data_IF_537432620443
#
_entry.id   IF_537432620443
#
_cell.length_a   1.000
_cell.length_b   1.000
_cell.length_c   1.000
_cell.angle_alpha   90.00
_cell.angle_beta   90.00
_cell.angle_gamma   90.00
#
_symmetry.space_group_name_H-M   'P 1'
#
loop_
_entity.id
_entity.type
_entity.pdbx_description
1 polymer ?
#
# COMPACT_ATOMS: atom_id res chain seq x y z
N UNK A 1 3.58 -11.72 -21.35
CA UNK A 1 3.01 -10.50 -22.08
C UNK A 1 4.08 -9.52 -20.75
N UNK A 2 4.08 -8.53 -21.36
CA UNK A 2 5.38 -7.75 -21.03
C UNK A 2 4.98 -6.34 -19.79
N UNK A 3 5.22 -6.28 -19.13
CA UNK A 3 5.72 -4.99 -18.16
C UNK A 3 5.31 -3.56 -18.29
N UNK A 4 4.89 -2.62 -17.32
CA UNK A 4 5.01 -1.46 -17.81
C UNK A 4 4.65 -1.18 -16.01
N UNK A 5 5.58 -1.43 -15.16
CA UNK A 5 5.53 -1.00 -13.54
C UNK A 5 6.92 -0.51 -13.29
N UNK A 6 7.23 0.33 -14.05
CA UNK A 6 8.47 1.44 -13.85
C UNK A 6 7.97 3.17 -13.96
N UNK A 7 7.33 3.80 -13.45
CA UNK A 7 7.09 4.94 -13.05
C UNK A 7 5.97 6.13 -13.12
N UNK A 8 5.82 6.30 -11.87
CA UNK A 8 5.14 7.80 -11.74
C UNK A 8 5.08 7.84 -10.14
N UNK A 9 5.55 9.08 -10.33
CA UNK A 9 5.57 9.79 -8.75
C UNK A 9 4.44 10.52 -8.22
N UNK A 10 4.04 10.92 -7.41
CA UNK A 10 3.31 11.77 -6.81
C UNK A 10 2.27 12.99 -7.03
N UNK A 11 1.05 12.34 -6.91
CA UNK A 11 0.06 14.09 -6.75
C UNK A 11 -1.23 13.41 -6.31
N UNK A 12 -1.42 12.97 -5.01
CA UNK A 12 -3.46 13.16 -4.88
C UNK A 12 -3.29 12.99 -3.07
N UNK A 13 -2.55 13.05 -2.32
CA UNK A 13 -2.86 13.48 -0.93
C UNK A 13 -3.25 14.62 -0.49
N UNK A 14 -3.84 15.41 -1.25
CA UNK A 14 -4.49 17.19 -0.84
C UNK A 14 -5.67 17.33 -0.42
N UNK A 15 -6.48 16.36 -0.99
CA UNK A 15 -7.78 16.92 -0.98
C UNK A 15 -9.16 16.40 -0.40
N UNK A 16 -8.84 15.41 0.26
CA UNK A 16 -10.07 14.90 1.32
C UNK A 16 -9.97 15.64 2.83
N UNK A 17 -8.79 17.25 2.74
CA UNK A 17 -8.77 17.62 3.76
C UNK A 17 -9.54 19.19 3.84
N UNK A 18 -10.03 18.92 2.54
CA UNK A 18 -11.47 20.61 2.11
C UNK A 18 -12.45 20.42 2.54
N UNK A 19 -12.92 19.30 3.60
CA UNK A 19 -13.95 19.40 4.01
C UNK A 19 -14.61 20.68 4.81
N UNK A 20 -15.74 21.93 4.17
CA UNK A 20 -15.75 23.38 4.68
C UNK A 20 -15.96 23.10 6.68
N UNK A 21 -15.43 24.16 7.25
CA UNK A 21 -15.75 24.48 8.37
C UNK A 21 -16.64 26.02 7.89
N UNK A 22 -17.82 25.44 7.70
CA UNK A 22 -18.58 26.29 7.62
C UNK A 22 -18.85 27.57 8.99
N UNK A 23 -18.36 27.78 9.38
CA UNK A 23 -18.50 28.51 10.72
C UNK A 23 -19.62 30.05 10.76
N UNK A 24 -20.58 29.45 10.36
CA UNK A 24 -21.62 30.53 10.89
C UNK A 24 -22.17 31.19 12.25
N UNK A 25 -21.79 32.30 12.31
CA UNK A 25 -21.32 33.07 13.72
C UNK A 25 -23.09 32.79 13.94
N UNK A 26 -23.66 32.15 14.34
CA UNK A 26 -24.92 32.30 15.13
C UNK A 26 -24.62 32.80 16.64
N UNK A 27 -25.26 33.76 17.14
CA UNK A 27 -25.41 34.44 18.57
C UNK A 27 -25.97 33.47 19.34
N UNK A 28 -25.28 33.43 20.38
CA UNK A 28 -26.42 32.06 21.25
C UNK A 28 -27.02 33.27 21.94
N UNK A 29 -28.72 32.75 22.14
CA UNK A 29 -29.54 32.16 23.07
C UNK A 29 -29.56 31.90 23.82
N UNK A 30 -29.44 32.37 24.79
CA UNK A 30 -29.13 31.83 26.26
C UNK A 30 -30.57 30.84 26.54
N UNK A 31 -29.98 29.30 26.97
CA UNK A 31 -30.59 28.32 27.45
C UNK A 31 -30.81 27.14 26.80
N UNK A 32 -29.56 27.36 25.27
CA UNK A 32 -30.05 25.45 24.61
C UNK A 32 -28.88 24.31 25.17
N UNK A 33 -29.30 23.31 25.45
CA UNK A 33 -28.65 22.01 25.80
C UNK A 33 -27.27 21.89 24.96
N UNK A 34 -26.39 21.65 26.27
CA UNK A 34 -25.15 21.80 25.74
C UNK A 34 -24.77 20.94 24.39
N UNK A 35 -24.06 21.02 23.51
CA UNK A 35 -24.07 19.89 22.26
C UNK A 35 -23.49 19.25 22.59
N UNK A 36 -23.45 17.93 22.16
CA UNK A 36 -22.64 16.97 22.38
C UNK A 36 -21.14 16.91 21.74
N UNK A 37 -20.24 16.53 22.39
CA UNK A 37 -18.90 16.42 22.11
C UNK A 37 -18.41 16.65 20.69
N UNK A 38 -17.54 17.75 20.58
CA UNK A 38 -17.71 18.15 19.52
C UNK A 38 -16.83 16.46 18.87
N UNK A 39 -16.58 15.49 18.22
CA UNK A 39 -16.16 14.49 17.42
C UNK A 39 -14.58 15.23 16.96
N UNK A 40 -13.68 14.80 17.10
CA UNK A 40 -12.75 15.20 16.85
C UNK A 40 -12.60 15.74 15.16
N UNK A 41 -12.57 16.88 14.66
CA UNK A 41 -12.48 17.07 13.16
C UNK A 41 -11.33 17.25 13.27
N UNK A 42 -10.86 16.15 12.23
CA UNK A 42 -9.70 15.74 11.20
C UNK A 42 -9.10 17.10 10.76
N UNK A 43 -8.07 17.50 11.22
CA UNK A 43 -7.12 18.15 10.52
C UNK A 43 -7.00 18.34 8.85
N UNK A 44 -7.08 19.66 8.06
CA UNK A 44 -7.15 18.92 6.20
C UNK A 44 -5.61 17.85 6.08
N UNK A 45 -4.56 18.44 7.06
CA UNK A 45 -3.44 17.78 6.81
C UNK A 45 -3.39 16.65 7.05
N UNK A 46 -4.26 15.94 8.47
CA UNK A 46 -4.32 14.76 9.05
C UNK A 46 -5.01 13.98 8.15
N UNK A 47 -6.03 14.44 8.00
CA UNK A 47 -7.11 13.59 6.62
C UNK A 47 -6.01 13.40 5.31
N UNK A 48 -5.31 14.48 4.64
CA UNK A 48 -4.50 14.11 3.88
C UNK A 48 -3.53 12.86 3.96
N UNK A 49 -3.29 13.61 5.27
CA UNK A 49 -1.34 12.04 5.49
C UNK A 49 -1.92 10.55 5.39
N UNK A 50 -3.34 10.91 6.78
CA UNK A 50 -3.91 9.20 7.03
C UNK A 50 -4.65 8.93 5.81
N UNK A 51 -5.27 9.08 4.87
CA UNK A 51 -5.61 8.91 3.43
C UNK A 51 -4.96 8.41 2.65
N UNK A 52 -3.32 9.36 3.02
CA UNK A 52 -2.21 8.84 1.77
C UNK A 52 -1.74 7.08 2.16
N UNK A 53 -1.29 7.80 3.75
CA UNK A 53 -0.79 5.92 4.33
C UNK A 53 -1.75 5.20 4.20
N UNK A 54 -3.24 5.10 4.28
CA UNK A 54 -4.19 4.09 4.08
C UNK A 54 -4.38 3.65 2.74
N UNK A 55 -3.88 4.63 1.42
CA UNK A 55 -3.82 4.37 0.22
C UNK A 55 -2.86 3.13 -0.59
N UNK A 56 -1.04 4.03 0.26
CA UNK A 56 0.25 3.03 0.08
C UNK A 56 0.18 1.69 0.38
N UNK A 57 -0.80 1.86 1.70
CA UNK A 57 -0.79 0.43 2.17
C UNK A 57 -0.68 -1.41 1.30
N UNK A 58 -1.94 -0.67 0.74
CA UNK A 58 -2.86 -2.02 -0.20
C UNK A 58 -1.61 -1.99 -1.38
N UNK A 59 -0.79 -0.72 -1.34
CA UNK A 59 -0.11 -1.24 -2.96
C UNK A 59 1.47 -1.65 -2.32
N UNK A 60 1.78 -1.11 -1.11
CA UNK A 60 3.02 -1.97 -0.92
C UNK A 60 2.59 -2.95 -0.62
N UNK A 61 1.14 -3.90 0.13
CA UNK A 61 0.57 -4.74 0.29
C UNK A 61 0.88 -5.80 -1.41
N UNK A 62 0.09 -4.82 -2.34
CA UNK A 62 -0.15 -5.64 -3.59
C UNK A 62 1.32 -6.85 -4.27
N UNK A 63 1.85 -5.26 -4.43
CA UNK A 63 3.46 -5.49 -5.18
C UNK A 63 4.04 -7.04 -4.13
N UNK A 64 4.07 -6.98 -3.33
CA UNK A 64 4.52 -7.79 -2.27
C UNK A 64 4.07 -9.19 -2.22
N UNK A 65 2.51 -9.22 -2.09
CA UNK A 65 1.92 -10.38 -2.46
C UNK A 65 2.16 -10.75 -3.95
N UNK A 66 1.98 -10.06 -4.94
CA UNK A 66 2.59 -10.41 -5.65
C UNK A 66 3.83 -11.25 -5.95
N UNK A 67 4.59 -10.65 -5.49
CA UNK A 67 6.25 -11.10 -5.77
C UNK A 67 6.17 -12.45 -4.74
N UNK A 68 5.08 -12.60 -3.63
CA UNK A 68 4.81 -14.33 -3.24
C UNK A 68 4.56 -15.20 -3.97
N UNK A 69 3.33 -14.88 -4.36
CA UNK A 69 2.54 -15.86 -5.22
C UNK A 69 3.07 -16.08 -5.82
N UNK A 70 3.56 -15.53 -6.92
CA UNK A 70 4.30 -15.25 -8.66
C UNK A 70 5.51 -16.31 -8.07
N UNK A 71 6.35 -16.79 -6.92
CA UNK A 71 7.27 -17.75 -6.67
C UNK A 71 8.44 -16.81 -7.22
N UNK A 72 8.55 -15.67 -7.23
CA UNK A 72 9.84 -15.03 -7.47
C UNK A 72 10.59 -15.01 -6.27
N UNK A 73 9.61 -15.48 -4.92
CA UNK A 73 10.48 -15.12 -3.95
C UNK A 73 10.76 -16.75 -3.18
N UNK A 74 9.68 -17.57 -3.47
CA UNK A 74 9.94 -18.88 -3.41
C UNK A 74 10.83 -19.66 -4.29
N UNK A 75 11.29 -19.27 -5.43
CA UNK A 75 12.43 -19.59 -5.84
C UNK A 75 13.46 -19.19 -5.79
N UNK A 76 13.39 -18.03 -4.61
CA UNK A 76 15.14 -17.91 -3.57
C UNK A 76 15.29 -18.43 -2.75
N UNK A 77 13.75 -19.38 -2.25
CA UNK A 77 14.23 -20.20 -0.93
C UNK A 77 14.05 -21.76 -1.51
N UNK A 78 14.50 -21.51 -2.94
CA UNK A 78 13.89 -23.39 -3.95
C UNK A 78 15.33 -23.76 -3.62
N UNK A 79 16.73 -23.58 -3.05
CA UNK A 79 17.42 -23.52 -3.50
C UNK A 79 18.35 -23.94 -5.18
N UNK A 80 17.86 -23.19 -5.94
CA UNK A 80 18.51 -23.04 -7.32
C UNK A 80 20.29 -23.06 -7.20
N UNK A 81 20.71 -23.56 -7.34
CA UNK A 81 22.13 -23.12 -7.31
C UNK A 81 22.42 -22.03 -8.13
N UNK A 82 22.57 -20.54 -7.27
CA UNK A 82 23.00 -19.56 -7.71
C UNK A 82 24.15 -19.77 -8.33
N UNK A 83 24.31 -19.76 -9.86
CA UNK A 83 25.73 -20.07 -10.95
C UNK A 83 25.84 -17.84 -10.73
N UNK A 84 26.61 -18.09 -10.17
CA UNK A 84 27.65 -16.70 -10.57
C UNK A 84 28.02 -16.57 -11.88
N UNK A 85 26.57 -15.53 -12.27
CA UNK A 85 26.61 -14.98 -13.61
C UNK A 85 27.66 -13.72 -13.84
N UNK A 86 29.09 -13.59 -14.23
CA UNK A 86 29.17 -12.11 -14.11
C UNK A 86 28.66 -11.88 -15.55
N UNK A 87 27.74 -11.01 -15.20
CA UNK A 87 27.24 -9.93 -16.54
C UNK A 87 27.86 -8.84 -16.82
N UNK A 88 28.24 -9.14 -17.92
CA UNK A 88 28.85 -7.68 -19.23
C UNK A 88 27.43 -6.91 -18.33
N UNK A 89 27.70 -5.40 -18.66
CA UNK A 89 27.26 -4.05 -18.95
C UNK A 89 26.08 -4.37 -20.02
N UNK A 90 24.82 -4.59 -19.31
CA UNK A 90 23.83 -4.34 -20.33
C UNK A 90 22.67 -3.70 -20.34
N UNK A 91 22.41 -3.12 -21.29
CA UNK A 91 21.11 -2.03 -20.98
C UNK A 91 21.77 -1.24 -20.04
N UNK A 92 22.98 -0.32 -19.62
CA UNK A 92 22.97 0.50 -18.68
C UNK A 92 22.82 -0.40 -17.51
N UNK A 93 22.78 -1.65 -17.05
CA UNK A 93 22.42 -2.63 -16.00
C UNK A 93 23.68 -3.77 -16.08
N UNK A 94 23.80 -3.41 -14.59
CA UNK A 94 24.70 -4.84 -13.88
C UNK A 94 24.01 -5.57 -13.00
N UNK A 95 24.24 -6.77 -13.10
CA UNK A 95 23.52 -7.30 -12.25
C UNK A 95 24.80 -8.50 -11.11
N UNK A 96 25.14 -8.69 -10.16
CA UNK A 96 26.23 -9.53 -9.58
C UNK A 96 25.47 -10.42 -8.43
N UNK A 97 25.19 -11.59 -8.62
CA UNK A 97 25.01 -12.64 -7.50
C UNK A 97 26.18 -13.52 -6.45
N UNK A 98 26.19 -13.43 -5.64
CA UNK A 98 27.41 -13.61 -4.58
C UNK A 98 26.48 -15.05 -3.65
N UNK A 99 27.18 -15.70 -3.59
CA UNK A 99 26.73 -16.99 -2.21
C UNK A 99 27.62 -17.03 -1.62
N UNK A 100 27.42 -16.08 -0.64
CA UNK A 100 27.68 -15.84 0.67
C UNK A 100 28.51 -17.43 1.57
N UNK A 101 29.61 -17.29 2.50
CA UNK A 101 29.69 -18.24 3.14
C UNK A 101 28.81 -18.64 4.24
N UNK A 102 28.17 -19.00 4.52
CA UNK A 102 26.21 -18.70 4.90
C UNK A 102 25.83 -19.17 4.89
N UNK A 103 25.39 -19.31 3.04
CA UNK A 103 24.43 -19.36 2.85
C UNK A 103 23.68 -18.50 1.93
N UNK A 104 23.79 -17.27 2.38
CA UNK A 104 23.26 -15.70 2.14
C UNK A 104 23.61 -15.55 0.96
N UNK A 105 22.40 -15.38 -0.10
CA UNK A 105 22.78 -15.07 -1.49
C UNK A 105 22.80 -13.33 -1.88
N UNK A 106 23.96 -12.36 -1.77
CA UNK A 106 23.59 -11.33 -1.70
C UNK A 106 23.62 -10.25 -3.36
N UNK A 107 22.45 -10.14 -4.04
CA UNK A 107 22.22 -9.19 -4.92
C UNK A 107 22.46 -8.36 -5.47
N UNK A 108 23.51 -7.62 -6.54
CA UNK A 108 24.00 -6.08 -6.50
C UNK A 108 23.20 -6.07 -8.07
N UNK A 109 22.63 -4.64 -7.69
CA UNK A 109 21.68 -4.41 -9.24
C UNK A 109 22.23 -3.17 -9.15
N UNK A 110 23.16 -2.78 -10.62
CA UNK A 110 23.55 -1.30 -10.53
C UNK A 110 23.27 -0.98 -12.14
N UNK A 111 22.28 0.22 -11.73
CA UNK A 111 21.90 1.24 -13.19
C UNK A 111 22.72 2.29 -13.40
N UNK A 112 23.63 2.42 -14.87
CA UNK A 112 24.12 3.44 -14.59
C UNK A 112 23.64 4.51 -16.06
N UNK A 113 23.89 5.64 -16.12
CA UNK A 113 23.19 6.64 -17.06
C UNK A 113 24.24 6.70 -18.48
N UNK A 114 25.10 5.91 -18.79
CA UNK A 114 25.80 5.40 -19.97
C UNK A 114 26.19 3.91 -20.28
N UNK A 115 25.64 3.84 -21.49
CA UNK A 115 25.55 2.46 -21.94
C UNK A 115 27.09 1.44 -21.91
N UNK A 116 28.18 2.40 -21.54
CA UNK A 116 29.76 1.33 -21.18
C UNK A 116 29.03 1.05 -19.49
N UNK A 117 28.31 1.38 -18.79
CA UNK A 117 28.54 1.22 -17.69
C UNK A 117 28.93 1.89 -16.94
N UNK A 118 29.65 2.78 -17.09
CA UNK A 118 30.72 3.82 -15.94
C UNK A 118 30.24 4.95 -14.93
N UNK A 119 29.11 5.01 -15.42
CA UNK A 119 28.40 6.16 -14.66
C UNK A 119 27.76 5.72 -13.94
N UNK A 120 27.52 5.26 -12.63
CA UNK A 120 26.46 4.56 -12.00
C UNK A 120 25.45 5.92 -11.21
N UNK A 121 24.04 5.54 -11.93
CA UNK A 121 23.02 6.38 -10.90
C UNK A 121 22.26 5.39 -10.13
N UNK A 122 22.35 4.47 -9.91
CA UNK A 122 21.36 3.72 -8.85
C UNK A 122 22.26 2.19 -8.74
N UNK A 123 22.73 2.17 -7.29
CA UNK A 123 23.28 0.59 -6.90
C UNK A 123 22.37 -0.14 -6.04
N UNK A 124 21.50 -0.73 -6.26
CA UNK A 124 21.05 -1.54 -5.42
C UNK A 124 21.75 -3.03 -4.85
N UNK A 125 21.94 -3.17 -3.54
CA UNK A 125 22.22 -4.24 -3.04
C UNK A 125 21.13 -5.40 -2.06
N UNK A 126 20.97 -6.43 -2.39
CA UNK A 126 20.21 -6.79 -1.75
C UNK A 126 20.61 -8.35 -1.27
N UNK A 127 20.75 -8.86 0.59
CA UNK A 127 21.39 -9.78 0.97
C UNK A 127 19.98 -10.57 1.01
N UNK A 128 19.56 -11.62 0.86
CA UNK A 128 19.02 -13.12 0.86
C UNK A 128 19.44 -13.39 2.04
N UNK A 129 18.82 -13.91 3.26
CA UNK A 129 19.20 -15.11 4.00
C UNK A 129 17.97 -15.85 4.29
N UNK A 130 18.18 -17.05 4.55
CA UNK A 130 17.08 -18.02 5.06
C UNK A 130 17.48 -18.78 6.45
N UNK A 131 16.29 -18.54 7.48
CA UNK A 131 16.70 -19.48 8.57
C UNK A 131 15.89 -19.52 9.54
N UNK A 132 15.22 -20.91 9.68
CA UNK A 132 14.15 -21.54 10.39
C UNK A 132 12.90 -21.51 9.35
N UNK A 133 12.62 -21.48 7.86
CA UNK A 133 11.55 -21.02 7.46
C UNK A 133 11.15 -19.91 7.02
N UNK A 134 11.31 -18.61 7.85
CA UNK A 134 11.79 -17.58 7.48
C UNK A 134 13.09 -16.97 6.04
N UNK A 135 12.21 -16.45 5.39
CA UNK A 135 13.14 -15.57 3.85
C UNK A 135 13.71 -14.06 4.75
N UNK A 136 14.77 -13.55 4.62
CA UNK A 136 15.06 -12.53 5.53
C UNK A 136 15.78 -11.45 4.09
N UNK A 137 15.25 -10.52 3.95
CA UNK A 137 15.71 -9.52 2.77
C UNK A 137 16.36 -8.45 3.47
N UNK A 138 17.58 -8.17 3.26
CA UNK A 138 18.28 -6.65 3.38
C UNK A 138 18.39 -5.89 2.64
N UNK A 139 18.12 -5.01 2.14
CA UNK A 139 18.31 -4.20 1.26
C UNK A 139 18.73 -2.41 1.05
N UNK A 140 20.16 -2.50 0.42
CA UNK A 140 20.76 -0.92 0.36
C UNK A 140 20.60 -0.52 -0.71
N UNK A 141 19.97 0.86 -1.19
CA UNK A 141 19.68 1.44 -2.37
C UNK A 141 20.61 2.63 -2.29
N UNK A 142 21.59 2.57 -2.78
CA UNK A 142 22.17 4.41 -3.41
C UNK A 142 22.10 4.72 -4.62
N UNK A 143 21.77 6.04 -4.73
CA UNK A 143 21.46 7.04 -5.94
C UNK A 143 22.47 7.97 -5.88
N UNK A 144 22.77 8.24 -7.27
CA UNK A 144 24.17 9.11 -7.28
C UNK A 144 23.35 10.10 -8.08
N UNK A 145 24.23 11.70 -8.61
CA UNK A 145 24.43 12.50 -9.99
C UNK A 145 25.18 11.70 -10.67
N UNK A 146 25.09 12.38 -12.16
CA UNK A 146 26.07 12.59 -13.11
C UNK A 146 27.24 12.56 -12.54
N UNK A 147 27.48 13.59 -11.78
CA UNK A 147 29.22 13.75 -11.20
C UNK A 147 29.69 12.84 -10.21
N UNK A 148 29.04 11.90 -9.77
CA UNK A 148 29.08 10.45 -9.03
C UNK A 148 28.56 11.39 -7.58
N UNK A 149 28.03 12.29 -7.29
CA UNK A 149 27.79 12.44 -6.16
C UNK A 149 26.76 11.68 -4.96
N UNK A 150 26.97 10.81 -4.13
CA UNK A 150 25.71 10.11 -3.37
C UNK A 150 24.57 11.45 -3.16
N UNK A 151 23.64 10.92 -3.80
CA UNK A 151 22.21 11.73 -3.26
C UNK A 151 21.80 11.26 -1.99
N UNK A 152 21.92 10.21 -2.10
CA UNK A 152 21.05 9.24 -0.43
C UNK A 152 21.24 7.90 -0.44
N UNK A 153 21.10 7.51 0.42
CA UNK A 153 20.82 5.73 0.67
C UNK A 153 19.64 5.11 1.01
N UNK A 154 19.29 4.67 0.53
CA UNK A 154 17.72 3.57 1.83
C UNK A 154 18.02 2.53 1.78
N UNK A 155 17.62 2.36 2.91
CA UNK A 155 17.56 0.75 3.23
C UNK A 155 15.78 0.11 3.54
N UNK A 156 16.31 -1.61 3.32
CA UNK A 156 14.46 -1.73 3.01
C UNK A 156 14.63 -3.16 3.91
N UNK A 157 14.47 -3.95 5.04
CA UNK A 157 14.39 -5.03 5.26
C UNK A 157 13.22 -5.71 5.59
N UNK A 158 13.11 -6.63 4.68
CA UNK A 158 11.73 -7.39 4.70
C UNK A 158 12.32 -8.78 5.80
N UNK A 159 11.32 -9.57 5.96
CA UNK A 159 11.06 -10.80 6.54
C UNK A 159 10.08 -11.46 6.05
N UNK A 160 10.25 -12.41 5.78
CA UNK A 160 8.88 -13.05 5.02
C UNK A 160 8.91 -15.07 5.97
N UNK A 161 7.68 -15.56 6.29
CA UNK A 161 7.35 -16.39 6.79
C UNK A 161 6.26 -16.91 6.01
N UNK A 162 5.98 -18.56 6.49
CA UNK A 162 4.50 -18.91 5.39
C UNK A 162 4.91 -19.95 4.43
N UNK A 163 3.59 -20.37 4.12
CA UNK A 163 3.74 -21.62 3.57
C UNK A 163 3.08 -21.40 1.98
N UNK A 164 3.70 -21.11 0.81
CA UNK A 164 2.35 -20.96 -0.50
C UNK A 164 2.02 -22.17 -1.16
N UNK A 165 2.03 -23.34 -0.51
CA UNK A 165 1.20 -24.27 -0.14
C UNK A 165 -0.46 -24.02 0.31
N UNK A 166 -0.27 -23.21 1.33
CA UNK A 166 -1.50 -23.26 2.28
C UNK A 166 -1.92 -21.48 2.07
N UNK A 167 -1.47 -20.82 1.44
CA UNK A 167 -1.87 -19.45 0.73
C UNK A 167 -1.65 -18.30 2.08
N UNK A 168 -0.85 -18.96 3.17
CA UNK A 168 -0.72 -18.17 4.22
C UNK A 168 0.73 -17.85 4.43
N UNK A 169 1.08 -16.36 4.89
CA UNK A 169 2.16 -15.64 4.44
C UNK A 169 2.17 -14.51 5.59
N UNK A 170 3.09 -14.21 5.93
CA UNK A 170 3.40 -13.13 6.47
C UNK A 170 4.93 -12.52 6.50
N UNK A 171 4.61 -11.17 6.39
CA UNK A 171 5.70 -9.99 5.54
C UNK A 171 5.40 -8.89 6.55
N UNK A 172 7.18 -8.58 7.04
CA UNK A 172 6.92 -7.58 7.96
C UNK A 172 8.58 -6.70 6.55
N UNK A 173 8.52 -5.34 6.75
CA UNK A 173 8.87 -4.50 6.25
C UNK A 173 9.55 -3.46 7.21
N UNK A 174 10.78 -2.62 7.29
CA UNK A 174 11.04 -1.40 7.75
C UNK A 174 11.85 -0.70 6.84
N UNK A 175 12.15 0.36 6.95
CA UNK A 175 12.44 1.59 5.67
C UNK A 175 13.10 2.23 6.47
N UNK A 176 14.20 2.37 6.07
CA UNK A 176 15.71 3.94 6.67
C UNK A 176 16.21 4.79 5.65
N UNK A 177 15.93 5.74 5.57
CA UNK A 177 16.40 6.90 5.34
C UNK A 177 18.18 7.03 5.79
N UNK A 178 19.09 6.96 4.69
CA UNK A 178 20.68 6.96 4.80
C UNK A 178 21.04 6.18 6.22
N UNK A 179 21.70 6.56 6.94
CA UNK A 179 22.20 6.00 8.30
C UNK A 179 21.25 6.05 9.49
N UNK A 180 19.98 5.99 9.52
CA UNK A 180 19.21 6.18 10.38
C UNK A 180 18.55 5.34 11.13
N UNK A 181 19.01 4.97 12.52
CA UNK A 181 18.58 3.88 13.38
C UNK A 181 17.05 3.75 13.03
N UNK A 182 16.24 4.62 12.86
CA UNK A 182 15.08 4.96 13.47
C UNK A 182 14.11 4.53 11.86
N UNK A 183 13.40 3.73 11.71
CA UNK A 183 12.84 3.36 10.38
C UNK A 183 11.88 5.12 9.86
N UNK A 184 11.79 5.48 8.44
CA UNK A 184 10.74 6.31 8.14
C UNK A 184 9.63 5.85 8.24
N UNK A 185 9.31 4.27 7.66
CA UNK A 185 8.14 3.54 7.81
C UNK A 185 8.43 2.09 7.94
N UNK A 186 7.26 1.43 8.74
CA UNK A 186 7.50 0.04 9.21
C UNK A 186 6.28 -0.48 8.69
N UNK A 187 6.04 -1.43 8.05
CA UNK A 187 5.06 -1.99 7.80
C UNK A 187 4.96 -3.39 8.22
N UNK A 188 3.78 -4.15 8.07
CA UNK A 188 3.50 -5.97 8.54
C UNK A 188 2.31 -6.26 8.01
N UNK A 189 2.20 -6.95 7.29
CA UNK A 189 1.06 -8.04 6.06
C UNK A 189 1.16 -9.38 7.13
N UNK A 190 0.02 -9.88 6.90
CA UNK A 190 -0.64 -10.98 7.12
C UNK A 190 -1.71 -11.60 6.62
N UNK A 191 -1.68 -12.58 5.69
CA UNK A 191 -2.86 -13.48 5.10
C UNK A 191 -2.48 -14.48 4.87
N UNK A 192 -3.74 -15.20 4.73
CA UNK A 192 -3.95 -16.53 4.82
C UNK A 192 -5.26 -16.78 3.76
N UNK A 193 -4.89 -17.59 2.19
CA UNK A 193 -5.89 -17.83 1.35
C UNK A 193 -6.15 -18.94 1.46
N UNK A 194 -7.51 -19.49 1.55
CA UNK A 194 -7.73 -21.03 1.49
C UNK A 194 -8.78 -20.95 -0.20
N UNK A 195 -9.62 -21.86 -0.53
CA UNK A 195 -10.40 -21.71 -1.55
C UNK A 195 -11.92 -21.75 -0.50
N UNK A 196 -12.08 -21.27 0.02
CA UNK A 196 -13.17 -20.99 0.98
C UNK A 196 -13.35 -19.48 1.59
N UNK A 197 -11.75 -19.60 2.37
CA UNK A 197 -11.53 -17.93 2.79
C UNK A 197 -10.31 -17.18 2.42
N UNK A 198 -10.49 -15.89 2.65
CA UNK A 198 -9.04 -15.21 2.59
C UNK A 198 -9.25 -14.46 3.93
N UNK A 199 -8.32 -14.03 4.75
CA UNK A 199 -7.87 -13.50 6.02
C UNK A 199 -6.72 -12.87 5.98
N UNK A 200 -6.95 -11.02 6.30
CA UNK A 200 -5.61 -10.47 6.21
C UNK A 200 -5.88 -9.72 7.49
N UNK A 201 -4.68 -9.42 7.97
CA UNK A 201 -3.99 -8.27 8.88
C UNK A 201 -2.71 -7.48 8.52
N UNK A 202 -3.14 -5.93 8.31
CA UNK A 202 -2.07 -5.16 8.29
C UNK A 202 -1.51 -3.79 9.11
N UNK A 203 -0.37 -3.60 9.32
CA UNK A 203 -0.41 -2.28 9.90
C UNK A 203 1.38 -1.57 9.17
N UNK A 204 1.12 -0.33 9.40
CA UNK A 204 2.12 0.68 8.96
C UNK A 204 2.13 1.58 9.49
N UNK A 205 3.35 2.24 9.78
CA UNK A 205 3.59 3.39 10.49
C UNK A 205 4.42 4.07 9.50
N UNK A 206 4.19 5.10 9.36
CA UNK A 206 5.55 6.66 8.88
C UNK A 206 5.53 7.43 9.51
N UNK A 207 6.88 7.55 9.82
CA UNK A 207 7.49 9.18 10.77
C UNK A 207 7.85 10.10 9.62
N UNK A 208 7.03 10.84 9.27
CA UNK A 208 7.45 12.36 9.04
C UNK A 208 8.22 13.69 9.41
N UNK A 209 9.49 13.40 9.28
CA UNK A 209 10.02 14.33 10.84
C UNK A 209 10.37 15.46 9.17
N UNK A 210 9.60 15.80 8.31
CA UNK A 210 9.54 16.99 7.65
C UNK A 210 8.86 18.07 8.95
N UNK A 211 9.60 19.46 9.31
CA UNK A 211 9.79 20.45 10.14
C UNK A 211 8.10 20.41 10.17
N UNK A 212 7.29 20.69 8.77
CA UNK A 212 5.86 21.44 8.82
C UNK A 212 4.88 20.22 9.42
N UNK A 213 5.43 18.90 9.67
CA UNK A 213 4.34 18.05 9.89
C UNK A 213 5.31 17.20 11.38
N UNK A 214 6.18 16.80 11.76
CA UNK A 214 7.02 16.59 12.16
C UNK A 214 5.86 15.68 13.17
N UNK A 215 5.57 14.27 12.95
CA UNK A 215 4.48 13.50 13.52
C UNK A 215 4.72 12.19 13.11
N UNK A 216 3.88 11.11 13.21
CA UNK A 216 3.61 9.70 13.28
C UNK A 216 2.70 9.94 12.73
N UNK A 217 2.09 8.64 11.38
CA UNK A 217 0.91 8.24 11.19
C UNK A 217 1.08 7.24 10.91
N UNK A 218 0.09 5.94 11.46
CA UNK A 218 0.02 4.53 11.39
C UNK A 218 -1.64 4.62 10.76
N UNK A 219 -1.37 3.47 10.33
CA UNK A 219 -3.03 2.94 9.76
C UNK A 219 -3.17 1.07 9.98
N UNK A 220 -3.77 0.62 10.91
CA UNK A 220 -4.07 -0.92 10.45
C UNK A 220 -4.93 -1.18 10.12
N UNK A 221 -5.13 -2.90 9.43
CA UNK A 221 -6.27 -2.97 8.63
C UNK A 221 -6.48 -4.75 8.92
N UNK A 222 -7.76 -4.86 9.66
CA UNK A 222 -8.44 -6.53 9.20
C UNK A 222 -9.07 -6.78 7.81
N UNK A 223 -8.72 -7.60 7.17
CA UNK A 223 -9.75 -8.47 5.78
C UNK A 223 -9.95 -9.46 6.14
N UNK A 224 -11.35 -9.57 6.34
CA UNK A 224 -12.17 -11.33 6.10
C UNK A 224 -12.93 -11.46 4.81
N UNK A 225 -12.69 -12.35 4.39
CA UNK A 225 -13.81 -12.53 3.24
C UNK A 225 -14.04 -14.10 3.16
N UNK A 226 -14.99 -14.33 2.68
CA UNK A 226 -15.53 -15.70 1.78
C UNK A 226 -14.82 -16.06 0.47
N UNK A 227 -14.78 -17.25 0.01
CA UNK A 227 -14.41 -17.37 -1.39
C UNK A 227 -15.01 -18.49 -1.83
N UNK A 228 -16.28 -17.78 -2.98
CA UNK A 228 -17.12 -18.66 -3.90
C UNK A 228 -16.45 -18.96 -5.49
N UNK A 229 -16.47 -19.64 -5.54
CA UNK A 229 -15.89 -20.24 -7.30
C UNK A 229 -17.57 -20.52 -8.07
N UNK A 230 -18.03 -20.19 -9.15
CA UNK A 230 -19.66 -20.50 -9.85
C UNK A 230 -18.98 -21.39 -10.81
N UNK A 231 -20.18 -21.54 -11.34
CA UNK A 231 -20.07 -22.56 -12.70
C UNK A 231 -19.47 -22.36 -13.61
N UNK A 232 -18.73 -20.99 -13.95
CA UNK A 232 -18.60 -20.15 -15.00
C UNK A 232 -16.90 -20.30 -14.63
N UNK A 233 -16.61 -20.85 -13.40
CA UNK A 233 -15.23 -20.35 -12.94
C UNK A 233 -15.02 -19.14 -12.26
N UNK A 234 -15.87 -18.33 -11.90
CA UNK A 234 -15.96 -16.65 -11.51
C UNK A 234 -15.87 -17.20 -10.15
N UNK A 235 -14.39 -16.58 -9.71
CA UNK A 235 -14.31 -16.65 -8.10
C UNK A 235 -14.42 -15.18 -7.76
N UNK A 236 -15.32 -15.39 -6.49
CA UNK A 236 -16.13 -14.35 -5.59
C UNK A 236 -15.43 -14.12 -4.74
N UNK A 237 -14.86 -12.97 -3.94
CA UNK A 237 -14.43 -12.87 -2.67
C UNK A 237 -15.73 -11.98 -2.39
N UNK A 238 -16.50 -12.42 -0.82
CA UNK A 238 -17.66 -11.19 -0.75
C UNK A 238 -17.45 -11.34 1.20
N UNK A 239 -16.79 -9.97 1.65
CA UNK A 239 -16.23 -10.11 2.63
C UNK A 239 -16.02 -8.15 3.28
N UNK A 240 -15.27 -8.16 4.30
CA UNK A 240 -15.20 -6.71 5.16
C UNK A 240 -13.81 -6.30 5.06
N UNK A 241 -13.32 -5.33 5.20
CA UNK A 241 -11.76 -4.80 5.66
C UNK A 241 -12.21 -3.78 6.17
N UNK A 242 -11.68 -3.62 7.23
CA UNK A 242 -11.76 -2.55 8.67
C UNK A 242 -10.60 -2.09 9.27
N UNK A 243 -10.33 -0.43 8.96
CA UNK A 243 -8.50 0.14 8.90
C UNK A 243 -9.63 1.07 10.52
N UNK A 244 -8.16 1.69 10.91
CA UNK A 244 -8.34 2.22 12.00
C UNK A 244 -6.79 3.23 12.00
N UNK A 245 -6.89 4.58 11.61
CA UNK A 245 -5.75 5.50 11.23
C UNK A 245 -5.45 5.96 13.09
N UNK A 246 -4.11 6.28 13.09
CA UNK A 246 -3.49 6.81 14.27
C UNK A 246 -2.63 7.91 14.04
N UNK A 247 -2.46 8.45 15.09
CA UNK A 247 -1.27 9.83 15.01
C UNK A 247 -0.50 10.21 16.16
N UNK A 248 0.59 10.38 16.21
CA UNK A 248 1.53 10.46 17.23
C UNK A 248 2.46 11.63 17.16
N UNK A 249 2.99 12.32 17.94
CA UNK A 249 4.27 13.16 17.96
C UNK A 249 5.10 12.02 17.18
N UNK A 250 6.34 12.98 16.50
CA UNK A 250 7.62 11.69 15.79
C UNK A 250 8.26 10.97 16.51
N UNK A 251 8.17 9.87 15.93
CA UNK A 251 8.79 8.36 16.84
C UNK A 251 7.49 7.52 17.69
N UNK A 252 6.61 8.66 17.83
CA UNK A 252 5.42 8.20 19.25
C UNK A 252 4.65 6.75 18.94
N UNK A 253 4.28 6.00 17.87
CA UNK A 253 3.83 4.93 17.47
C UNK A 253 4.88 3.70 17.29
N UNK A 254 4.05 2.74 17.61
CA UNK A 254 4.81 1.51 17.93
C UNK A 254 3.80 0.42 17.16
N UNK A 255 4.46 -0.63 16.41
CA UNK A 255 3.82 -1.68 15.67
C UNK A 255 3.91 -2.74 15.86
N UNK A 256 3.37 -3.52 16.73
CA UNK A 256 3.72 -5.06 16.77
C UNK A 256 4.68 -6.00 15.80
N UNK A 257 5.52 -6.44 16.42
CA UNK A 257 6.49 -7.55 15.66
C UNK A 257 5.90 -8.67 15.48
N UNK A 258 4.49 -8.78 15.12
CA UNK A 258 3.99 -10.34 15.06
C UNK A 258 2.61 -9.90 14.52
N UNK A 259 1.96 -10.71 13.53
CA UNK A 259 0.47 -10.52 13.91
C UNK A 259 -1.00 -10.92 14.76
N UNK A 260 -1.59 -9.83 15.12
CA UNK A 260 -2.58 -9.42 14.08
C UNK A 260 -1.97 -8.02 13.41
N UNK A 261 -0.89 -7.22 13.78
CA UNK A 261 -0.14 -6.13 13.70
C UNK A 261 -0.74 -4.92 14.19
N UNK A 262 -0.62 -5.08 15.63
CA UNK A 262 -1.14 -3.64 15.82
C UNK A 262 -0.39 -2.61 15.99
N UNK A 263 -1.27 -1.44 15.81
CA UNK A 263 -0.73 0.11 16.23
C UNK A 263 -0.71 0.49 17.51
N UNK A 264 0.42 1.01 18.37
CA UNK A 264 -0.09 1.46 20.00
C UNK A 264 0.79 2.57 20.02
N UNK A 265 0.42 3.42 20.89
CA UNK A 265 0.67 4.88 21.15
C UNK A 265 -0.38 5.87 20.26
N UNK A 266 -0.33 7.17 20.26
CA UNK A 266 -0.61 7.97 19.49
C UNK A 266 -2.30 8.53 20.42
N UNK A 267 -3.23 8.97 19.04
CA UNK A 267 -4.54 9.41 19.35
C UNK A 267 -5.01 8.69 17.87
N UNK A 268 -6.22 7.93 17.95
CA UNK A 268 -7.08 7.28 17.00
C UNK A 268 -7.61 8.60 16.06
N UNK A 269 -7.68 8.14 15.25
CA UNK A 269 -7.80 10.02 13.61
C UNK A 269 -9.59 9.46 13.45
N UNK A 270 -9.51 8.45 13.28
CA UNK A 270 -10.94 8.03 12.80
C UNK A 270 -10.47 6.27 12.45
N UNK A 271 -11.66 5.35 12.04
CA UNK A 271 -11.74 4.18 11.12
C UNK A 271 -12.41 4.07 10.32
N UNK A 272 -12.15 3.10 9.14
CA UNK A 272 -13.01 2.51 8.05
C UNK A 272 -13.71 1.80 8.04
N UNK A 273 -14.38 1.46 7.52
CA UNK A 273 -15.11 -0.10 7.14
C UNK A 273 -15.48 -0.16 5.47
N UNK A 274 -14.93 -1.18 4.91
CA UNK A 274 -15.56 -1.51 3.98
C UNK A 274 -16.63 -3.19 3.94
N UNK A 275 -17.67 -3.43 2.89
CA UNK A 275 -17.82 -4.59 2.72
C UNK A 275 -18.40 -4.56 1.48
N UNK A 276 -18.54 -5.74 1.25
CA UNK A 276 -18.90 -6.40 -0.46
C UNK A 276 -18.16 -7.44 -0.90
N UNK A 277 -18.06 -7.34 -2.49
CA UNK A 277 -18.17 -8.69 -2.76
C UNK A 277 -16.72 -7.74 -4.28
N UNK A 278 -16.11 -8.68 -4.57
CA UNK A 278 -15.23 -8.83 -6.11
C UNK A 278 -15.24 -10.19 -6.54
N UNK A 279 -15.22 -9.96 -8.06
CA UNK A 279 -15.51 -11.14 -8.61
C UNK A 279 -14.60 -10.87 -9.72
N UNK A 280 -13.72 -12.15 -10.17
CA UNK A 280 -12.95 -12.28 -10.85
C UNK A 280 -13.08 -13.38 -11.84
N UNK A 281 -13.52 -13.12 -13.11
CA UNK A 281 -13.59 -14.38 -13.98
C UNK A 281 -12.72 -15.46 -13.95
N UNK A 282 -13.01 -17.04 -15.09
CA UNK A 282 -11.96 -17.82 -15.17
C UNK A 282 -10.36 -17.53 -15.85
N UNK A 283 -10.12 -16.84 -16.56
CA UNK A 283 -8.71 -16.01 -17.15
C UNK A 283 -8.39 -15.52 -15.67
N UNK A 284 -9.55 -14.59 -15.18
CA UNK A 284 -8.75 -14.29 -13.46
C UNK A 284 -8.67 -12.74 -13.86
N UNK A 285 -9.50 -12.14 -14.93
CA UNK A 285 -9.87 -10.29 -15.25
C UNK A 285 -10.90 -10.27 -14.41
N UNK A 286 -11.17 -8.79 -13.84
CA UNK A 286 -11.70 -7.99 -12.92
C UNK A 286 -13.53 -8.34 -13.73
N UNK A 287 -14.21 -9.41 -13.17
CA UNK A 287 -15.39 -9.25 -13.41
C UNK A 287 -16.44 -8.40 -13.09
N UNK A 288 -16.49 -7.79 -11.73
CA UNK A 288 -17.24 -7.35 -10.92
C UNK A 288 -16.49 -7.08 -9.95
N UNK A 289 -17.55 -5.65 -9.65
CA UNK A 289 -17.00 -4.62 -8.05
C UNK A 289 -18.26 -4.47 -7.83
N UNK A 290 -18.59 -4.78 -6.32
CA UNK A 290 -19.63 -4.05 -5.19
C UNK A 290 -19.48 -4.12 -3.95
N UNK A 291 -18.79 -2.51 -3.76
CA UNK A 291 -18.45 -2.40 -2.46
C UNK A 291 -18.96 -1.28 -1.89
N UNK A 292 -19.41 -0.86 -0.43
CA UNK A 292 -20.14 0.42 -0.06
C UNK A 292 -19.13 0.05 1.46
N UNK A 293 -19.06 1.33 2.22
CA UNK A 293 -18.34 1.71 3.31
C UNK A 293 -18.42 3.16 3.66
N UNK A 294 -17.87 2.89 4.87
CA UNK A 294 -17.58 4.72 5.71
C UNK A 294 -15.28 4.67 5.36
N UNK A 295 -15.04 5.76 4.99
CA UNK A 295 -13.91 6.58 5.08
C UNK A 295 -13.29 6.85 6.22
N UNK A 296 -12.20 6.77 7.00
CA UNK A 296 -11.56 7.14 8.08
C UNK A 296 -12.26 8.91 8.40
N UNK A 297 -12.46 9.61 7.63
CA UNK A 297 -12.95 11.14 8.16
C UNK A 297 -14.99 10.85 8.25
N UNK A 298 -15.47 9.82 8.35
CA UNK A 298 -16.68 9.27 8.38
C UNK A 298 -17.53 9.67 6.76
N UNK A 299 -16.92 9.93 5.98
CA UNK A 299 -17.54 9.92 4.75
C UNK A 299 -17.80 8.29 3.82
N UNK A 300 -19.39 8.38 3.18
CA UNK A 300 -19.41 7.03 3.09
C UNK A 300 -18.66 7.22 1.25
N UNK A 301 -19.14 5.43 1.00
CA UNK A 301 -18.33 4.94 -0.25
C UNK A 301 -19.22 3.98 -0.93
N UNK A 302 -19.42 4.19 -1.71
CA UNK A 302 -19.99 2.93 -2.56
C UNK A 302 -19.29 2.89 -4.16
N UNK A 303 -18.98 1.62 -4.44
CA UNK A 303 -18.00 0.99 -5.59
C UNK A 303 -19.10 0.15 -6.59
N UNK A 304 -18.86 0.16 -7.84
CA UNK A 304 -19.82 -0.64 -8.15
C UNK A 304 -19.15 -0.60 -9.95
N UNK A 305 -19.19 -1.90 -9.93
CA UNK A 305 -18.74 -1.67 -11.97
C UNK A 305 -20.16 -2.23 -12.58
N UNK A 306 -19.69 -2.23 -13.80
CA UNK A 306 -20.16 -2.40 -15.41
C UNK A 306 -19.53 -2.69 -16.37
N UNK A 307 -20.22 -3.88 -16.92
CA UNK A 307 -19.56 -4.02 -17.91
C UNK A 307 -20.58 -4.23 -19.59
N UNK A 308 -19.47 -3.20 -20.43
CA UNK A 308 -20.07 -2.75 -21.72
C UNK A 308 -20.66 -4.10 -22.84
N UNK A 309 -21.01 -3.52 -23.98
CA UNK A 309 -21.52 -4.81 -24.83
C UNK A 309 -20.34 -5.34 -25.30
N UNK A 310 -19.32 -4.67 -24.80
CA UNK A 310 -17.97 -5.46 -25.62
C UNK A 310 -16.92 -6.28 -24.84
N UNK A 311 -17.53 -6.47 -23.76
CA UNK A 311 -16.97 -6.76 -22.32
C UNK A 311 -16.26 -5.97 -21.24
N UNK A 312 -16.03 -4.24 -21.95
CA UNK A 312 -15.14 -3.74 -20.61
C UNK A 312 -15.63 -3.94 -19.65
N UNK A 313 -15.16 -3.96 -18.47
CA UNK A 313 -15.26 -3.85 -17.18
C UNK A 313 -14.67 -1.60 -17.33
N UNK A 314 -15.83 -1.66 -16.50
CA UNK A 314 -15.54 -0.20 -15.79
C UNK A 314 -16.12 0.05 -14.43
N UNK A 315 -14.90 0.21 -13.20
CA UNK A 315 -15.41 0.57 -11.88
C UNK A 315 -15.87 2.00 -11.79
N UNK A 316 -16.93 2.12 -11.07
CA UNK A 316 -17.31 3.54 -10.49
C UNK A 316 -17.79 3.35 -9.34
N UNK A 317 -17.42 5.10 -8.58
CA UNK A 317 -17.46 4.99 -7.37
C UNK A 317 -17.69 6.81 -6.93
N UNK A 318 -18.62 6.66 -6.16
CA UNK A 318 -19.19 7.94 -5.24
C UNK A 318 -18.94 8.04 -3.74
N UNK A 319 -18.37 9.20 -3.34
CA UNK A 319 -17.73 9.38 -2.14
C UNK A 319 -18.95 10.82 -1.66
N UNK A 320 -19.86 10.34 -0.34
CA UNK A 320 -20.36 11.22 0.19
C UNK A 320 -19.87 11.51 1.42
N UNK A 321 -20.34 12.81 1.97
CA UNK A 321 -20.68 13.01 3.72
C UNK A 321 -21.30 12.25 4.29
N UNK A 322 -21.00 11.87 5.73
CA UNK A 322 -21.95 11.07 6.27
C UNK A 322 -23.54 11.61 6.28
N UNK A 323 -23.91 12.85 5.58
CA UNK A 323 -24.92 13.60 5.72
C UNK A 323 -25.52 13.29 3.89
N UNK A 324 -25.27 12.83 3.18
CA UNK A 324 -25.16 12.66 1.71
C UNK A 324 -24.85 13.71 0.90
N UNK A 325 -23.98 14.60 1.24
CA UNK A 325 -23.65 15.99 0.23
C UNK A 325 -22.36 15.20 -0.71
N UNK A 326 -22.57 15.42 -1.68
CA UNK A 326 -21.45 14.94 -2.43
C UNK A 326 -20.20 15.47 -2.19
N UNK A 327 -19.24 14.68 -2.31
CA UNK A 327 -17.70 14.69 -2.06
C UNK A 327 -16.72 14.70 -3.65
N UNK A 328 -17.23 13.52 -3.96
CA UNK A 328 -16.25 13.15 -5.65
C UNK A 328 -17.23 11.64 -5.65
N UNK A 329 -16.78 12.20 -7.11
CA UNK A 329 -17.40 10.65 -8.09
C UNK A 329 -15.56 10.16 -8.71
N UNK A 330 -15.35 9.03 -9.14
CA UNK A 330 -14.42 8.24 -9.61
C UNK A 330 -15.29 7.19 -10.80
N UNK A 331 -14.89 7.05 -12.11
CA UNK A 331 -14.43 6.18 -12.92
C UNK A 331 -13.27 5.70 -13.07
N UNK A 332 -13.02 4.17 -13.48
CA UNK A 332 -11.71 4.17 -13.93
C UNK A 332 -11.76 2.67 -14.81
N UNK A 333 -11.45 2.33 -15.55
CA UNK A 333 -10.98 0.92 -16.33
C UNK A 333 -10.58 0.09 -15.75
N UNK A 334 -10.98 -1.17 -15.64
CA UNK A 334 -10.17 -2.60 -14.65
C UNK A 334 -8.66 -2.45 -14.71
N UNK A 335 -7.97 -1.32 -15.45
CA UNK A 335 -6.43 -1.77 -14.82
C UNK A 335 -6.41 -0.05 -13.98
N UNK A 336 -7.72 0.28 -13.77
CA UNK A 336 -7.24 1.82 -13.08
C UNK A 336 -7.03 3.23 -13.40
N UNK A 337 -7.17 3.62 -14.60
CA UNK A 337 -6.91 4.37 -15.82
C UNK A 337 -8.26 4.97 -15.43
N UNK A 338 -8.38 6.49 -14.98
CA UNK A 338 -9.71 6.95 -14.79
C UNK A 338 -9.76 8.40 -14.51
N UNK A 339 -11.02 8.86 -14.11
CA UNK A 339 -10.97 10.49 -13.62
C UNK A 339 -11.78 10.66 -11.99
N UNK A 340 -11.28 11.22 -11.54
CA UNK A 340 -12.12 11.58 -9.84
C UNK A 340 -12.22 12.95 -10.31
N UNK A 341 -13.98 13.23 -10.38
CA UNK A 341 -14.37 14.49 -10.19
C UNK A 341 -14.73 14.39 -8.83
N UNK A 342 -14.49 15.99 -8.48
CA UNK A 342 -14.84 16.58 -7.35
C UNK A 342 -15.71 17.20 -7.15
N UNK A 343 -16.71 17.47 -5.79
CA UNK A 343 -17.84 18.28 -5.75
C UNK A 343 -18.01 19.51 -6.63
N UNK A 344 -16.83 20.21 -6.59
CA UNK A 344 -16.40 21.77 -7.37
C UNK A 344 -17.04 20.92 -8.72
N UNK A 345 -16.81 20.10 -9.55
CA UNK A 345 -16.47 20.38 -10.81
C UNK A 345 -14.52 20.17 -11.32
N UNK A 346 -13.95 19.78 -10.95
CA UNK A 346 -12.89 19.97 -10.90
C UNK A 346 -12.63 18.04 -11.23
N UNK A 347 -11.40 18.25 -12.24
CA UNK A 347 -11.31 16.82 -12.53
C UNK A 347 -10.14 16.62 -12.61
N UNK A 348 -9.35 15.37 -11.78
CA UNK A 348 -8.27 14.66 -11.76
C UNK A 348 -8.17 12.95 -12.33
N UNK A 349 -6.47 13.23 -13.16
CA UNK A 349 -6.71 11.77 -13.40
C UNK A 349 -6.38 10.94 -12.17
N UNK A 350 -6.60 9.68 -11.97
CA UNK A 350 -6.60 8.55 -11.55
C UNK A 350 -5.34 8.01 -11.89
N UNK A 351 -4.09 7.94 -11.54
CA UNK A 351 -2.92 7.66 -12.11
C UNK A 351 -2.46 6.71 -11.31
N UNK A 352 -3.76 5.75 -10.42
CA UNK A 352 -3.26 4.44 -9.87
C UNK A 352 -4.60 4.47 -8.92
N UNK A 353 -5.23 2.87 -8.86
CA UNK A 353 -6.23 2.43 -7.74
C UNK A 353 -6.08 1.05 -7.63
N UNK A 354 -6.05 1.25 -6.22
CA UNK A 354 -5.89 -0.83 -6.16
C UNK A 354 -6.67 -1.03 -5.37
N UNK A 355 -7.97 -2.23 -5.48
CA UNK A 355 -8.53 -2.89 -5.27
C UNK A 355 -7.95 -4.32 -4.27
N UNK A 356 -7.17 -3.61 -3.08
CA UNK A 356 -7.04 -4.74 -2.27
C UNK A 356 -8.08 -5.63 -1.26
N UNK A 357 -8.45 -6.56 -1.77
CA UNK A 357 -9.30 -7.75 -0.70
C UNK A 357 -8.16 -8.18 0.04
#
# INVERSE_FOLDING_TARGET
MRTPILAALCAAALLAGCGGGGGTSSSALPGAPAPPPAGNSLSPQDSAQSGTDAAFEPVDTGETDAAVGNGSLGTSSSKRSVQSLPHACKHRTTRTVTVNPDGSVTVETIHYYDDACTNPERDAVATYSSSGGTANVARTVTTYNMAHLQLGVRKSNYALTGSSSNGSWVVTSAFYPGTSSTPLAQFGHSASLNSSAYNATTGRIVNDAKPSINASYGHQSVASATVSTDANNDTTFTGTRNGTSFKAALNGLTLSSAPPFTISGGTQLGSSALSGSVTFDADGDLAAVNLTGTLAGGNKLVVTSSTDGNGVVTVNGTITTSSGGPVATFTTDADGNGILTLANGTQVPIVDWHVVW
#
